data_IF_538969157782
#
_entry.id   IF_538969157782
#
_cell.length_a   1.000
_cell.length_b   1.000
_cell.length_c   1.000
_cell.angle_alpha   90.00
_cell.angle_beta   90.00
_cell.angle_gamma   90.00
#
_symmetry.space_group_name_H-M   'P 1'
#
loop_
_entity.id
_entity.type
_entity.pdbx_description
1 polymer ?
#
# COMPACT_ATOMS: atom_id res chain seq x y z
N UNK A 1 18.76 -4.80 -41.24
CA UNK A 1 17.98 -5.16 -40.22
C UNK A 1 18.16 -4.95 -38.80
N UNK A 2 18.26 -4.84 -37.75
CA UNK A 2 19.00 -5.31 -36.48
C UNK A 2 17.44 -6.01 -36.06
N UNK A 3 17.37 -6.87 -35.02
CA UNK A 3 16.11 -7.84 -35.12
C UNK A 3 16.25 -6.90 -33.42
N UNK A 4 15.62 -6.50 -32.81
CA UNK A 4 15.20 -6.42 -31.25
C UNK A 4 14.79 -7.69 -30.56
N UNK A 5 15.30 -8.42 -30.01
CA UNK A 5 14.78 -8.95 -29.15
C UNK A 5 14.43 -8.78 -28.12
N UNK A 6 12.81 -8.64 -28.37
CA UNK A 6 11.85 -8.03 -26.98
C UNK A 6 12.03 -9.44 -26.19
N UNK A 7 13.00 -9.50 -24.74
CA UNK A 7 12.95 -10.37 -23.99
C UNK A 7 11.05 -10.14 -22.87
N UNK A 8 10.39 -10.78 -23.53
CA UNK A 8 9.71 -10.70 -22.28
C UNK A 8 10.01 -11.58 -21.04
N UNK A 9 10.28 -11.05 -20.36
CA UNK A 9 10.19 -11.62 -19.23
C UNK A 9 9.18 -11.85 -18.44
N UNK A 10 8.41 -13.00 -18.22
CA UNK A 10 7.15 -13.14 -17.66
C UNK A 10 7.65 -13.10 -16.17
N UNK A 11 6.90 -12.27 -15.39
CA UNK A 11 7.23 -12.59 -13.98
C UNK A 11 6.78 -13.79 -13.33
N UNK A 12 7.45 -14.41 -12.07
CA UNK A 12 7.31 -15.30 -12.03
C UNK A 12 5.77 -15.72 -11.23
N UNK A 13 5.47 -16.93 -11.02
CA UNK A 13 3.59 -17.41 -10.07
C UNK A 13 3.42 -16.78 -9.58
N UNK A 14 4.77 -16.64 -7.98
CA UNK A 14 4.38 -15.72 -6.81
C UNK A 14 4.48 -14.29 -7.33
N UNK A 15 5.14 -13.50 -8.15
CA UNK A 15 5.10 -12.03 -8.09
C UNK A 15 3.48 -11.91 -8.87
N UNK A 16 3.41 -12.62 -9.81
CA UNK A 16 1.77 -12.50 -10.28
C UNK A 16 0.72 -12.22 -9.45
N UNK A 17 0.94 -13.55 -8.16
CA UNK A 17 0.11 -13.50 -7.29
C UNK A 17 -0.53 -12.26 -6.16
N UNK A 18 1.20 -11.71 -6.03
CA UNK A 18 1.42 -11.21 -4.95
C UNK A 18 0.60 -9.44 -5.92
N UNK A 19 0.60 -9.45 -6.93
CA UNK A 19 0.27 -8.40 -8.56
C UNK A 19 -1.05 -8.22 -8.17
N UNK A 20 -1.84 -9.38 -8.40
CA UNK A 20 -3.10 -9.74 -8.07
C UNK A 20 -3.75 -9.47 -6.91
N UNK A 21 -3.20 -10.22 -5.67
CA UNK A 21 -3.54 -9.95 -4.33
C UNK A 21 -4.14 -8.16 -4.61
N UNK A 22 -2.95 -7.78 -4.57
CA UNK A 22 -3.18 -5.75 -4.32
C UNK A 22 -4.33 -5.22 -5.10
N UNK A 23 -4.97 -5.56 -5.79
CA UNK A 23 -6.32 -5.24 -6.34
C UNK A 23 -7.75 -5.90 -6.13
N UNK A 24 -7.40 -7.29 -5.31
CA UNK A 24 -8.59 -7.69 -5.18
C UNK A 24 -9.38 -7.03 -3.97
N UNK A 25 -11.00 -7.31 -4.21
CA UNK A 25 -11.61 -5.69 -3.11
C UNK A 25 -11.55 -6.40 -1.59
N UNK A 26 -11.74 -8.04 -1.24
CA UNK A 26 -11.71 -8.41 -0.11
C UNK A 26 -10.02 -7.83 0.74
N UNK A 27 -8.93 -8.32 0.17
CA UNK A 27 -7.65 -7.78 0.30
C UNK A 27 -7.67 -7.17 0.98
N UNK A 28 -7.87 -6.37 0.12
CA UNK A 28 -7.86 -4.34 0.24
C UNK A 28 -8.74 -4.02 1.43
N UNK A 29 -9.76 -4.40 1.55
CA UNK A 29 -10.58 -4.21 2.83
C UNK A 29 -9.66 -4.61 3.98
N UNK A 30 -9.50 -5.84 4.14
CA UNK A 30 -8.93 -6.85 5.23
C UNK A 30 -7.30 -5.82 5.42
N UNK A 31 -6.84 -5.31 4.76
CA UNK A 31 -5.06 -4.72 4.66
C UNK A 31 -5.77 -3.42 5.18
N UNK A 32 -7.11 -2.78 5.18
CA UNK A 32 -7.63 -1.10 5.23
C UNK A 32 -7.33 -1.15 6.54
N UNK A 33 -8.64 -2.43 7.16
CA UNK A 33 -8.70 -2.65 8.79
C UNK A 33 -7.41 -2.60 9.35
N UNK A 34 -6.20 -3.57 8.92
CA UNK A 34 -5.47 -3.83 9.92
C UNK A 34 -4.70 -2.69 9.78
N UNK A 35 -4.74 -1.87 8.68
CA UNK A 35 -3.77 -0.75 8.64
C UNK A 35 -4.07 0.74 9.61
N UNK A 36 -5.38 1.12 9.88
CA UNK A 36 -6.32 2.00 10.48
C UNK A 36 -5.95 1.68 12.19
N UNK A 37 -6.27 0.04 12.27
CA UNK A 37 -5.65 -0.43 13.69
C UNK A 37 -4.44 -0.44 13.77
N UNK A 38 -3.46 -0.43 13.19
CA UNK A 38 -2.41 -0.34 13.46
C UNK A 38 -1.74 1.31 13.41
N UNK A 39 -2.30 2.12 12.79
CA UNK A 39 -1.73 3.49 13.26
C UNK A 39 -2.58 3.97 14.36
N UNK A 40 -3.89 3.44 14.73
CA UNK A 40 -4.45 3.89 16.24
C UNK A 40 -3.44 3.77 17.32
N UNK A 41 -2.67 2.99 17.21
CA UNK A 41 -1.45 2.56 18.27
C UNK A 41 -0.66 3.89 18.42
N UNK A 42 -0.34 4.68 17.35
CA UNK A 42 0.77 6.05 17.03
C UNK A 42 -0.30 7.19 17.39
N UNK A 43 -1.76 7.31 17.82
CA UNK A 43 -2.34 8.56 18.20
C UNK A 43 -3.07 8.76 16.50
N UNK A 44 -2.81 8.14 15.48
CA UNK A 44 -2.95 8.91 14.10
C UNK A 44 -5.00 8.86 14.02
N UNK A 45 -5.77 9.99 13.56
CA UNK A 45 -6.82 9.93 13.75
C UNK A 45 -7.50 8.74 12.48
N UNK A 46 -8.25 8.43 12.56
CA UNK A 46 -8.95 7.28 11.46
C UNK A 46 -9.24 7.83 10.54
N UNK A 47 -10.01 8.84 10.23
CA UNK A 47 -10.26 9.41 8.83
C UNK A 47 -9.04 9.90 8.40
N UNK A 48 -8.10 10.15 9.40
CA UNK A 48 -6.51 10.46 8.53
C UNK A 48 -6.07 9.46 8.01
N UNK A 49 -6.15 8.04 8.69
CA UNK A 49 -5.15 6.85 8.27
C UNK A 49 -6.16 6.25 6.83
N UNK A 50 -7.61 6.36 7.18
CA UNK A 50 -8.01 6.19 5.95
C UNK A 50 -7.89 6.99 4.43
N UNK A 51 -7.64 8.00 4.49
CA UNK A 51 -7.21 9.13 3.46
C UNK A 51 -5.35 8.67 3.19
N UNK A 52 -4.80 8.79 4.20
CA UNK A 52 -3.38 8.24 3.60
C UNK A 52 -3.69 6.62 2.74
N UNK A 53 -4.16 5.64 3.82
CA UNK A 53 -4.43 4.33 3.18
C UNK A 53 -4.39 4.52 1.60
N UNK A 54 -6.03 5.65 1.20
CA UNK A 54 -6.20 5.56 -0.53
C UNK A 54 -4.85 6.20 -1.27
N UNK A 55 -4.20 7.19 -0.50
CA UNK A 55 -3.14 7.67 -1.04
C UNK A 55 -1.80 6.96 -1.81
N UNK A 56 -2.11 5.70 -0.40
CA UNK A 56 -0.76 5.07 -0.37
C UNK A 56 -1.38 3.90 -1.39
N UNK A 57 -2.65 3.41 -1.95
CA UNK A 57 -3.17 2.66 -2.32
C UNK A 57 -2.79 3.01 -3.90
N UNK A 58 -3.27 4.13 -4.14
CA UNK A 58 -3.20 4.92 -5.63
C UNK A 58 -2.17 5.08 -6.28
N UNK A 59 -0.77 4.20 -5.20
CA UNK A 59 0.52 4.16 -5.37
C UNK A 59 0.88 3.33 -5.60
N UNK A 60 0.36 2.07 -5.70
CA UNK A 60 0.52 0.56 -5.14
C UNK A 60 1.55 0.10 -4.11
N UNK A 61 1.07 1.46 -3.23
CA UNK A 61 2.62 1.08 -2.08
C UNK A 61 3.92 1.71 -2.01
N UNK A 62 4.30 2.23 -3.52
CA UNK A 62 5.59 2.66 -3.86
C UNK A 62 5.86 3.94 -2.79
N UNK A 63 6.16 3.54 -2.05
CA UNK A 63 7.19 4.62 -0.72
C UNK A 63 7.71 6.04 -1.29
N UNK A 64 8.51 5.72 -2.79
CA UNK A 64 9.11 7.15 -3.02
C UNK A 64 8.01 8.21 -3.88
N UNK A 65 6.90 7.34 -4.24
CA UNK A 65 6.08 8.00 -5.21
C UNK A 65 5.05 8.82 -3.94
N UNK A 66 4.63 7.74 -2.75
CA UNK A 66 3.99 8.49 -1.83
C UNK A 66 4.57 9.59 -1.07
N UNK A 67 5.94 9.68 -0.66
CA UNK A 67 6.61 10.59 -0.14
C UNK A 67 6.57 11.68 -1.04
N UNK A 68 6.32 12.05 -2.23
CA UNK A 68 6.11 13.06 -3.41
C UNK A 68 4.54 13.53 -3.62
N UNK A 69 3.83 12.68 -3.06
CA UNK A 69 2.22 12.83 -3.03
C UNK A 69 2.16 14.01 -1.93
N UNK A 70 1.19 15.12 -3.01
CA UNK A 70 0.76 16.32 -2.15
C UNK A 70 -0.25 15.73 -1.69
N UNK A 71 -0.30 16.73 0.07
CA UNK A 71 -1.73 16.15 0.34
C UNK A 71 -2.89 17.44 0.24
N UNK A 72 -3.77 17.52 -1.14
CA UNK A 72 -4.26 18.50 -1.23
C UNK A 72 -6.08 18.35 -0.35
N UNK A 73 -6.20 18.74 0.32
CA UNK A 73 -7.31 18.77 0.71
C UNK A 73 -7.27 18.08 2.26
N UNK A 74 -6.48 17.35 2.50
CA UNK A 74 -6.24 17.33 3.77
C UNK A 74 -6.12 18.22 5.00
N UNK A 75 -6.88 17.57 6.21
CA UNK A 75 -7.36 19.10 7.22
C UNK A 75 -5.98 18.71 7.96
N UNK A 76 -5.20 17.68 7.90
CA UNK A 76 -4.02 17.29 8.97
C UNK A 76 -3.01 17.61 8.44
N UNK A 77 -1.31 18.19 9.55
CA UNK A 77 -0.66 18.09 8.66
C UNK A 77 0.85 16.89 8.99
N UNK A 78 1.07 16.30 8.15
CA UNK A 78 2.12 15.23 8.02
C UNK A 78 3.45 15.47 7.66
N UNK A 79 4.77 15.51 8.62
CA UNK A 79 5.89 15.59 7.91
C UNK A 79 6.27 14.45 7.75
N UNK A 80 7.53 14.50 6.95
CA UNK A 80 8.27 13.77 6.12
C UNK A 80 8.47 12.02 6.78
N UNK A 81 8.74 12.07 7.99
CA UNK A 81 9.35 11.10 9.41
C UNK A 81 7.72 10.47 9.26
N UNK A 82 6.62 11.10 9.46
CA UNK A 82 4.87 10.66 9.79
C UNK A 82 4.87 9.83 8.62
N UNK A 83 5.04 10.46 7.18
CA UNK A 83 4.80 9.86 6.30
C UNK A 83 5.74 8.35 5.90
N UNK A 84 6.89 8.63 6.31
CA UNK A 84 7.59 7.13 6.06
C UNK A 84 6.96 6.67 6.75
N UNK A 85 6.78 6.60 8.66
CA UNK A 85 5.61 5.50 9.10
C UNK A 85 4.82 5.15 8.82
N UNK A 86 3.84 5.81 8.18
CA UNK A 86 2.67 4.99 7.42
C UNK A 86 3.03 4.77 6.23
N UNK A 87 4.47 4.60 5.22
CA UNK A 87 4.20 3.78 4.11
C UNK A 87 4.89 2.39 5.06
N UNK A 88 5.53 2.17 6.12
CA UNK A 88 5.94 1.32 6.44
C UNK A 88 4.64 0.53 7.48
N UNK A 89 4.24 1.39 7.67
CA UNK A 89 2.96 0.36 8.53
C UNK A 89 1.85 0.06 7.24
N UNK A 90 1.48 0.71 5.98
CA UNK A 90 1.14 -0.05 5.06
C UNK A 90 1.84 -1.11 4.84
N UNK A 91 2.79 -1.45 4.59
CA UNK A 91 3.48 -2.48 4.24
C UNK A 91 3.76 -3.46 5.26
N UNK A 92 3.21 -3.10 6.44
CA UNK A 92 2.92 -4.47 7.30
C UNK A 92 1.94 -4.98 7.35
N UNK A 93 1.00 -4.10 6.93
CA UNK A 93 -0.25 -4.39 7.26
C UNK A 93 -0.75 -5.24 6.04
N UNK A 94 0.07 -4.98 5.07
CA UNK A 94 -0.23 -5.84 3.45
C UNK A 94 0.47 -7.53 3.83
N UNK A 95 1.50 -7.25 4.78
CA UNK A 95 2.07 -8.60 5.17
C UNK A 95 0.75 -9.27 6.30
N UNK A 96 0.52 -8.94 7.47
CA UNK A 96 -0.90 -9.15 7.58
C UNK A 96 -2.18 -9.73 7.23
N UNK A 97 -2.52 -9.04 6.50
CA UNK A 97 -3.64 -8.90 5.40
C UNK A 97 -3.38 -10.43 4.61
N UNK A 98 -2.34 -10.54 4.01
CA UNK A 98 -2.09 -11.88 3.22
C UNK A 98 -1.96 -12.99 4.23
N UNK A 99 -1.94 -13.35 5.28
CA UNK A 99 -1.80 -14.30 6.29
C UNK A 99 -3.08 -14.22 6.41
N UNK A 100 -4.31 -13.06 7.09
CA UNK A 100 -5.57 -13.79 7.01
C UNK A 100 -5.97 -13.93 5.72
N UNK A 101 -5.94 -13.18 4.41
CA UNK A 101 -6.46 -13.50 3.36
C UNK A 101 -6.52 -15.37 2.44
N UNK A 102 -5.20 -15.64 2.83
CA UNK A 102 -5.15 -16.92 2.52
C UNK A 102 -5.87 -18.15 3.38
N UNK A 103 -6.08 -17.83 4.26
CA UNK A 103 -6.77 -18.46 6.08
C UNK A 103 -8.47 -18.73 5.93
N UNK A 104 -8.71 -17.95 4.84
CA UNK A 104 -10.49 -17.76 4.37
C UNK A 104 -10.53 -18.84 3.21
#
# INVERSE_FOLDING_TARGET
MTSFEISLTIPAKSEMAKASMVIEPSYVAIRRRIFVMFTARDGIPNDLAHQEFDRLQSVGGDMSQYLRLQRTGSKYALHRNEKINLALTFDNAGNHASFEFLRD
#
